data_IF_045200161184
#
_entry.id   IF_045200161184
#
_cell.length_a   1.000
_cell.length_b   1.000
_cell.length_c   1.000
_cell.angle_alpha   90.00
_cell.angle_beta   90.00
_cell.angle_gamma   90.00
#
_symmetry.space_group_name_H-M   'P 1'
#
loop_
_entity.id
_entity.type
_entity.pdbx_description
1 polymer ?
#
# COMPACT_ATOMS: atom_id res chain seq x y z
N UNK A 1 3.54 11.54 24.93
CA UNK A 1 4.50 10.88 23.75
C UNK A 1 3.10 10.92 22.59
N UNK A 2 3.67 11.27 21.35
CA UNK A 2 3.22 11.27 20.53
C UNK A 2 3.67 10.35 18.86
N UNK A 3 4.90 9.79 19.57
CA UNK A 3 5.98 9.04 18.21
C UNK A 3 5.92 7.86 18.48
N UNK A 4 5.02 6.70 17.73
CA UNK A 4 5.25 5.64 17.49
C UNK A 4 6.18 5.08 16.88
N UNK A 5 6.59 4.08 16.79
CA UNK A 5 7.76 3.12 15.99
C UNK A 5 7.42 2.36 14.79
N UNK A 6 6.16 2.20 15.07
CA UNK A 6 5.31 0.83 14.61
C UNK A 6 4.26 0.93 13.50
N UNK A 7 4.03 0.18 12.55
CA UNK A 7 2.67 0.42 11.70
C UNK A 7 1.95 -1.39 12.08
N UNK A 8 0.39 -0.59 12.59
CA UNK A 8 -0.62 -2.11 11.80
C UNK A 8 -0.77 -2.27 11.24
N UNK A 9 -1.09 -3.50 10.08
CA UNK A 9 -1.21 -3.75 9.23
C UNK A 9 -3.04 -5.23 9.47
N UNK A 10 -3.96 -4.80 8.51
CA UNK A 10 -4.93 -5.87 9.28
C UNK A 10 -5.51 -6.14 7.51
N UNK A 11 -6.02 -7.37 7.26
CA UNK A 11 -5.94 -8.11 6.27
C UNK A 11 -7.79 -8.17 5.86
N UNK A 12 -8.82 -8.12 6.82
CA UNK A 12 -10.39 -7.83 6.63
C UNK A 12 -10.85 -7.30 5.46
N UNK A 13 -10.07 -6.02 5.10
CA UNK A 13 -11.01 -5.26 4.24
C UNK A 13 -10.19 -5.97 2.69
N UNK A 14 -9.43 -6.04 2.88
CA UNK A 14 -8.50 -6.86 1.18
C UNK A 14 -9.29 -8.28 1.45
N UNK A 15 -9.40 -9.18 1.89
CA UNK A 15 -9.72 -10.85 2.18
C UNK A 15 -11.11 -10.23 1.53
N UNK A 16 -12.04 -8.95 2.23
CA UNK A 16 -13.62 -8.82 1.62
C UNK A 16 -13.80 -8.61 0.36
N UNK A 17 -12.92 -8.03 -0.34
CA UNK A 17 -13.01 -7.86 -1.31
C UNK A 17 -12.52 -8.61 -2.61
N UNK A 18 -11.84 -9.78 -2.07
CA UNK A 18 -11.54 -10.81 -3.05
C UNK A 18 -9.96 -10.58 -3.12
N UNK A 19 -8.96 -10.00 -2.05
CA UNK A 19 -7.68 -10.44 -2.13
C UNK A 19 -6.68 -11.27 -1.80
N UNK A 20 -6.34 -12.02 -2.64
CA UNK A 20 -5.93 -13.50 -2.14
C UNK A 20 -4.06 -13.05 -1.76
N UNK A 21 -3.53 -14.25 -0.92
CA UNK A 21 -2.30 -14.48 -0.82
C UNK A 21 -1.09 -13.89 -1.97
N UNK A 22 -1.41 -13.44 -3.29
CA UNK A 22 -0.46 -13.10 -4.28
C UNK A 22 -0.59 -11.43 -4.48
N UNK A 23 -1.67 -11.13 -4.03
CA UNK A 23 -2.15 -9.58 -3.81
C UNK A 23 -1.36 -9.06 -2.43
N UNK A 24 -1.25 -9.55 -1.33
CA UNK A 24 -0.51 -9.43 0.01
C UNK A 24 0.70 -9.65 -0.21
N UNK A 25 1.19 -10.37 -1.18
CA UNK A 25 2.38 -9.96 -0.87
C UNK A 25 3.20 -8.87 -2.13
N UNK A 26 1.93 -8.63 -2.72
CA UNK A 26 2.95 -7.49 -3.56
C UNK A 26 2.36 -6.06 -3.09
N UNK A 27 1.45 -6.23 -2.12
CA UNK A 27 1.05 -4.82 -1.23
C UNK A 27 2.49 -4.95 -0.14
N UNK A 28 2.86 -6.21 0.22
CA UNK A 28 3.90 -5.99 1.19
C UNK A 28 5.27 -5.08 0.12
N UNK A 29 5.72 -5.96 -0.54
CA UNK A 29 6.64 -5.25 -1.81
C UNK A 29 6.64 -3.85 -1.71
N UNK A 30 5.43 -3.10 -2.08
CA UNK A 30 5.01 -1.71 -2.33
C UNK A 30 5.33 -0.99 -0.46
N UNK A 31 4.99 -1.58 0.26
CA UNK A 31 5.24 -1.30 1.36
C UNK A 31 6.64 -0.91 2.05
N UNK A 32 7.30 -1.78 1.41
CA UNK A 32 8.52 -1.98 1.87
C UNK A 32 9.47 -0.61 0.46
N UNK A 33 9.06 -0.63 -0.48
CA UNK A 33 9.06 0.16 -1.43
C UNK A 33 9.24 1.21 -0.62
N UNK A 34 8.05 1.92 -0.69
CA UNK A 34 8.14 3.67 0.33
C UNK A 34 8.77 3.45 1.38
N UNK A 35 8.54 2.26 2.55
CA UNK A 35 9.75 2.63 3.42
C UNK A 35 11.11 2.82 3.65
N UNK A 36 11.56 1.94 2.30
CA UNK A 36 13.23 1.97 1.93
C UNK A 36 13.64 3.27 1.36
N UNK A 37 12.05 4.12 0.50
CA UNK A 37 11.93 5.27 -0.39
C UNK A 37 12.47 6.27 0.99
N UNK A 38 11.92 5.71 1.66
CA UNK A 38 11.78 7.64 3.00
C UNK A 38 12.84 6.98 3.99
N UNK A 39 13.39 5.95 4.21
CA UNK A 39 14.95 5.77 4.79
C UNK A 39 15.92 6.19 3.54
N UNK A 40 15.98 6.55 2.11
CA UNK A 40 16.69 6.92 1.79
C UNK A 40 16.85 8.20 1.44
N UNK A 41 15.72 8.88 1.07
CA UNK A 41 15.33 10.14 0.79
C UNK A 41 14.81 11.38 1.74
N UNK A 42 14.31 10.55 2.92
CA UNK A 42 13.90 11.43 3.72
C UNK A 42 12.34 12.09 3.70
N UNK A 43 11.87 12.31 4.47
CA UNK A 43 10.43 12.46 4.47
C UNK A 43 9.39 13.80 3.35
N UNK A 44 10.91 14.79 3.21
CA UNK A 44 10.42 15.49 1.92
C UNK A 44 10.78 15.20 0.50
N UNK A 45 11.47 13.52 0.22
CA UNK A 45 12.36 13.39 -0.70
C UNK A 45 11.41 11.90 -1.84
N UNK A 46 10.38 11.62 -1.19
CA UNK A 46 10.22 10.12 -1.38
C UNK A 46 8.71 10.76 -2.38
N UNK A 47 8.28 11.77 -2.65
CA UNK A 47 7.59 11.41 -3.70
C UNK A 47 6.86 11.03 -4.75
N UNK A 48 7.99 10.68 -5.50
CA UNK A 48 8.29 10.09 -6.87
C UNK A 48 8.10 8.76 -6.51
N UNK A 49 8.47 8.04 -5.41
CA UNK A 49 8.50 6.79 -4.97
C UNK A 49 6.72 6.37 -5.06
N UNK A 50 6.44 7.26 -3.83
CA UNK A 50 4.89 7.36 -3.58
C UNK A 50 4.02 7.52 -4.54
N UNK A 51 4.36 8.18 -5.42
CA UNK A 51 3.22 8.63 -6.76
C UNK A 51 3.36 7.25 -7.83
N UNK A 52 4.42 6.51 -7.79
CA UNK A 52 4.60 5.47 -8.99
C UNK A 52 3.91 4.26 -7.99
N UNK A 53 4.05 4.33 -6.39
CA UNK A 53 3.32 3.18 -5.63
C UNK A 53 1.87 2.81 -5.65
N UNK A 54 1.95 4.60 -5.84
CA UNK A 54 0.34 5.27 -5.41
C UNK A 54 -0.19 4.48 -6.84
N UNK A 55 0.32 4.35 -7.68
CA UNK A 55 -0.76 4.45 -9.27
C UNK A 55 -0.58 2.75 -9.66
N UNK A 56 0.36 1.58 -8.71
CA UNK A 56 0.03 0.17 -8.75
C UNK A 56 -1.35 0.01 -7.84
N UNK A 57 -0.98 0.47 -6.67
CA UNK A 57 -2.39 0.38 -5.73
C UNK A 57 -3.20 1.03 -6.45
N UNK A 58 -3.37 1.77 -7.39
CA UNK A 58 -4.63 1.77 -7.63
C UNK A 58 -5.47 0.95 -8.70
N UNK A 59 -4.61 0.19 -9.85
CA UNK A 59 -4.69 -0.66 -10.73
C UNK A 59 -4.95 -1.99 -9.82
N UNK A 60 -4.60 -1.95 -8.68
CA UNK A 60 -4.60 -3.61 -7.97
C UNK A 60 -6.39 -3.05 -7.67
N UNK A 61 -6.62 -1.92 -6.97
CA UNK A 61 -8.05 -1.92 -6.26
C UNK A 61 -9.22 -1.59 -7.81
N UNK A 62 -8.65 -1.20 -9.14
CA UNK A 62 -9.58 -1.24 -10.03
C UNK A 62 -9.51 -2.60 -10.16
N UNK A 63 -9.03 -3.76 -10.29
CA UNK A 63 -9.35 -5.51 -10.67
C UNK A 63 -9.97 -5.79 -9.52
N UNK A 64 -10.52 -5.04 -8.11
CA UNK A 64 -11.21 -5.91 -7.46
C UNK A 64 -12.43 -4.48 -6.66
N UNK A 65 -13.24 -4.43 -7.69
CA UNK A 65 -13.85 -2.86 -7.32
C UNK A 65 -14.65 -2.70 -5.93
N UNK A 66 -15.05 -2.44 -4.90
CA UNK A 66 -15.88 -2.33 -4.05
C UNK A 66 -17.51 -1.96 -3.93
N UNK A 67 -17.69 -1.75 -4.94
CA UNK A 67 -19.11 -1.13 -5.22
C UNK A 67 -19.24 -1.57 -6.60
N UNK A 68 -19.77 -2.90 -7.37
CA UNK A 68 -19.96 -2.82 -8.71
C UNK A 68 -21.45 -2.12 -9.07
N UNK A 69 -20.92 -1.31 -10.06
CA UNK A 69 -22.65 -0.67 -10.47
C UNK A 69 -22.71 0.34 -9.61
N UNK A 70 -21.90 1.25 -8.99
CA UNK A 70 -21.95 2.13 -8.34
C UNK A 70 -21.39 3.46 -8.68
#
# INVERSE_FOLDING_TARGET
PFVTSGIRLGTPAGTTRGFGEVEFRQIADWIVEVVDGLAANGDAGNAAVEEAVRAKVQALCDRFPLYPGL
#
